data_IF_716989090694
#
_entry.id   IF_716989090694
#
_cell.length_a   1.000
_cell.length_b   1.000
_cell.length_c   1.000
_cell.angle_alpha   90.00
_cell.angle_beta   90.00
_cell.angle_gamma   90.00
#
_symmetry.space_group_name_H-M   'P 1'
#
loop_
_entity.id
_entity.type
_entity.pdbx_description
1 polymer ?
#
# COMPACT_ATOMS: atom_id res chain seq x y z
N UNK A 1 11.10 -2.35 0.46
CA UNK A 1 12.26 -1.23 1.13
C UNK A 1 13.49 -1.31 0.00
N UNK A 2 14.17 -0.10 -0.75
CA UNK A 2 15.06 -0.61 -1.42
C UNK A 2 16.35 0.55 -0.22
N UNK A 3 16.95 0.91 -1.04
CA UNK A 3 18.34 2.17 -0.63
C UNK A 3 17.81 3.43 -0.41
N UNK A 4 16.23 3.59 -0.45
CA UNK A 4 16.08 5.44 -0.02
C UNK A 4 16.53 5.81 1.40
N UNK A 5 17.17 7.09 1.66
CA UNK A 5 17.19 7.71 2.62
C UNK A 5 15.67 8.30 3.52
N UNK A 6 15.45 7.86 4.49
CA UNK A 6 13.98 8.52 4.85
C UNK A 6 14.68 9.73 6.52
N UNK A 7 13.58 10.87 6.43
CA UNK A 7 13.78 11.73 7.84
C UNK A 7 13.79 10.88 8.93
N UNK A 8 14.64 11.32 9.51
CA UNK A 8 14.47 10.78 10.85
C UNK A 8 12.91 10.34 11.74
N UNK A 9 12.22 11.23 11.46
CA UNK A 9 10.66 10.99 11.95
C UNK A 9 10.13 9.69 11.10
N UNK A 10 10.75 9.70 10.16
CA UNK A 10 10.17 8.66 8.92
C UNK A 10 10.72 7.05 9.48
N UNK A 11 11.95 7.06 10.08
CA UNK A 11 13.11 6.09 10.50
C UNK A 11 12.73 5.59 11.36
N UNK A 12 12.39 6.63 12.60
CA UNK A 12 11.72 6.26 13.64
C UNK A 12 10.31 5.36 13.72
N UNK A 13 9.88 5.82 13.32
CA UNK A 13 8.24 4.51 12.82
C UNK A 13 8.62 3.54 11.89
N UNK A 14 9.78 3.32 11.24
CA UNK A 14 10.35 2.21 10.81
C UNK A 14 10.26 0.77 12.05
N UNK A 15 10.43 -0.53 11.80
CA UNK A 15 10.46 -1.86 12.71
C UNK A 15 11.96 -1.68 12.84
N UNK A 16 12.81 -1.65 13.71
CA UNK A 16 14.16 -1.71 14.32
C UNK A 16 14.67 -2.56 12.77
N UNK A 17 14.59 -3.72 12.22
CA UNK A 17 14.87 -4.49 11.22
C UNK A 17 15.04 -3.87 9.92
N UNK A 18 14.28 -2.82 9.71
CA UNK A 18 13.97 -2.09 8.68
C UNK A 18 14.60 -0.66 8.65
N UNK A 19 15.15 -0.30 9.77
CA UNK A 19 16.12 0.89 10.09
C UNK A 19 17.60 1.05 9.26
N UNK A 20 18.23 2.04 8.90
CA UNK A 20 19.56 1.91 8.69
C UNK A 20 19.71 0.53 7.21
N UNK A 21 19.40 0.07 6.69
CA UNK A 21 19.02 -0.91 6.19
C UNK A 21 20.81 -0.79 5.22
N UNK A 22 21.40 -1.52 4.82
CA UNK A 22 22.56 -1.53 3.64
C UNK A 22 22.39 -0.89 2.72
N UNK A 23 23.31 -0.35 1.79
CA UNK A 23 23.26 0.86 0.55
C UNK A 23 22.55 -0.64 -0.84
N UNK A 24 23.24 -1.62 -0.20
CA UNK A 24 22.98 -2.75 -1.17
C UNK A 24 21.85 -3.16 -1.26
N UNK A 25 20.82 -2.74 -0.61
CA UNK A 25 19.75 -3.85 -0.30
C UNK A 25 18.83 -3.37 -1.39
N UNK A 26 18.59 -3.89 -2.63
CA UNK A 26 17.56 -4.30 -3.19
C UNK A 26 16.41 -4.38 -3.22
N UNK A 27 15.05 -4.15 -3.66
CA UNK A 27 14.03 -4.52 -3.59
C UNK A 27 13.75 -5.88 -4.21
N UNK A 28 12.65 -6.39 -3.89
CA UNK A 28 12.26 -8.09 -4.99
C UNK A 28 12.41 -7.42 -6.47
N UNK A 29 13.07 -8.29 -7.18
CA UNK A 29 12.71 -8.21 -8.50
C UNK A 29 11.50 -9.21 -9.32
N UNK A 30 10.89 -10.15 -8.61
CA UNK A 30 9.86 -10.63 -8.99
C UNK A 30 8.74 -9.99 -8.73
N UNK A 31 7.81 -9.92 -10.04
CA UNK A 31 6.67 -8.82 -9.93
C UNK A 31 5.79 -9.53 -9.47
N UNK A 32 5.15 -11.07 -9.62
CA UNK A 32 4.49 -11.81 -8.72
C UNK A 32 4.50 -11.37 -7.26
N UNK A 33 5.44 -11.40 -6.92
CA UNK A 33 5.79 -11.60 -5.41
C UNK A 33 5.41 -10.04 -5.05
N UNK A 34 5.99 -9.27 -5.69
CA UNK A 34 5.91 -7.47 -4.99
C UNK A 34 4.11 -7.28 -5.03
N UNK A 35 3.46 -7.94 -6.27
CA UNK A 35 1.81 -7.97 -5.93
C UNK A 35 1.35 -8.62 -5.20
N UNK A 36 1.83 -9.84 -4.53
CA UNK A 36 1.26 -10.35 -3.82
C UNK A 36 1.37 -9.98 -2.64
N UNK A 37 2.30 -9.09 -2.50
CA UNK A 37 2.62 -8.55 -1.20
C UNK A 37 1.81 -7.36 -0.95
N UNK A 38 1.84 -6.57 -2.15
CA UNK A 38 0.70 -5.32 -1.82
C UNK A 38 -0.68 -5.67 -1.33
N UNK A 39 -1.16 -6.89 -2.47
CA UNK A 39 -2.96 -7.69 -2.10
C UNK A 39 -2.68 -7.93 -0.89
N UNK A 40 -1.75 -8.59 -0.13
CA UNK A 40 -1.58 -8.85 1.12
C UNK A 40 -1.61 -8.03 2.43
N UNK A 41 -1.10 -6.47 1.48
CA UNK A 41 -1.38 -5.45 2.89
C UNK A 41 -2.57 -5.14 2.64
N UNK A 42 -3.26 -4.39 1.19
CA UNK A 42 -4.62 -4.33 1.12
C UNK A 42 -5.52 -5.60 1.90
N UNK A 43 -5.51 -6.53 1.92
CA UNK A 43 -6.32 -7.37 2.79
C UNK A 43 -5.96 -7.24 4.45
N UNK A 44 -4.87 -7.04 5.20
CA UNK A 44 -4.57 -6.81 6.13
C UNK A 44 -5.65 -5.26 6.64
N UNK A 45 -5.25 -4.09 5.72
CA UNK A 45 -6.22 -3.21 6.07
C UNK A 45 -7.79 -3.18 6.26
N UNK A 46 -8.03 -4.38 5.84
CA UNK A 46 -10.01 -4.63 6.27
C UNK A 46 -10.28 -3.64 7.53
N UNK A 47 -9.56 -4.19 8.53
CA UNK A 47 -9.45 -3.76 9.84
C UNK A 47 -9.01 -2.61 10.55
N UNK A 48 -9.58 -1.80 10.97
CA UNK A 48 -9.42 -0.69 11.70
C UNK A 48 -7.74 -0.69 12.73
N UNK A 49 -8.33 -1.97 13.50
CA UNK A 49 -6.79 -2.07 14.41
C UNK A 49 -5.56 -2.39 13.24
N UNK A 50 -5.68 -3.53 12.36
CA UNK A 50 -5.09 -3.40 11.32
C UNK A 50 -4.32 -2.34 11.31
N UNK A 51 -5.24 -1.36 10.08
CA UNK A 51 -4.90 -0.28 9.63
C UNK A 51 -4.04 0.87 10.71
N UNK A 52 -4.57 0.92 11.75
CA UNK A 52 -3.46 1.60 12.91
C UNK A 52 -2.41 1.08 12.94
N UNK A 53 -2.11 -0.26 13.39
CA UNK A 53 -0.86 -1.08 13.22
C UNK A 53 0.42 -0.80 12.24
N UNK A 54 -0.22 -0.74 10.71
CA UNK A 54 0.38 -0.33 9.57
C UNK A 54 0.54 1.18 9.65
N UNK A 55 -0.07 1.73 9.67
CA UNK A 55 0.52 3.03 10.08
C UNK A 55 1.37 3.46 11.26
N UNK A 56 1.02 3.15 12.34
CA UNK A 56 1.95 3.60 13.39
C UNK A 56 3.45 2.68 13.39
N UNK A 57 3.35 1.79 12.30
CA UNK A 57 4.77 1.28 11.81
C UNK A 57 5.52 1.66 10.22
N UNK A 58 4.92 2.83 9.95
CA UNK A 58 5.41 3.92 8.81
C UNK A 58 5.42 2.96 7.47
N UNK A 59 4.60 2.14 7.30
CA UNK A 59 3.99 1.29 6.10
C UNK A 59 3.80 2.43 5.07
N UNK A 60 3.20 3.67 4.82
CA UNK A 60 2.97 4.30 3.81
C UNK A 60 3.86 4.89 3.25
N UNK A 61 5.13 5.13 4.36
CA UNK A 61 6.65 5.67 4.32
C UNK A 61 7.59 5.04 2.92
N UNK A 62 7.34 3.79 3.40
CA UNK A 62 7.32 2.68 2.78
C UNK A 62 7.04 2.36 1.24
N UNK A 63 5.68 2.39 1.27
CA UNK A 63 4.83 2.29 -0.06
C UNK A 63 4.96 3.89 -0.68
N UNK A 64 5.02 4.90 -0.16
CA UNK A 64 5.31 6.10 -0.82
C UNK A 64 6.61 5.93 -1.53
N UNK A 65 7.71 5.75 -1.03
CA UNK A 65 8.99 5.36 -1.90
C UNK A 65 8.97 4.14 -3.12
N UNK A 66 8.19 3.29 -2.35
CA UNK A 66 7.78 2.45 -3.58
C UNK A 66 6.89 2.58 -4.84
N UNK A 67 6.17 3.35 -4.33
CA UNK A 67 5.42 3.51 -5.87
C UNK A 67 6.48 4.57 -6.85
N UNK A 68 7.15 5.47 -6.41
CA UNK A 68 7.88 6.44 -6.98
C UNK A 68 9.10 5.43 -8.25
N UNK A 69 9.39 4.06 -7.34
CA UNK A 69 10.45 3.38 -7.73
C UNK A 69 9.88 2.78 -8.81
N UNK A 70 8.11 1.72 -8.77
CA UNK A 70 7.97 1.09 -9.32
C UNK A 70 7.39 1.53 -10.97
N UNK A 71 7.06 0.72 -11.68
CA UNK A 71 7.06 0.88 -13.13
C UNK A 71 6.09 0.09 -13.83
N UNK A 72 5.69 -1.15 -13.22
CA UNK A 72 4.83 -2.20 -13.79
C UNK A 72 3.67 -1.52 -12.84
N UNK A 73 2.47 -0.93 -13.98
CA UNK A 73 1.25 -0.45 -14.15
C UNK A 73 0.14 -1.02 -12.96
N UNK A 74 0.34 -2.84 -13.23
CA UNK A 74 -0.40 -3.99 -12.03
C UNK A 74 0.13 -3.33 -10.72
N UNK A 75 1.32 -3.61 -10.48
CA UNK A 75 1.76 -3.19 -9.02
C UNK A 75 1.96 -1.87 -8.67
N UNK A 76 1.90 -0.74 -9.36
CA UNK A 76 1.27 0.24 -8.95
C UNK A 76 -0.49 0.60 -8.29
N UNK A 77 -0.96 -0.02 -9.38
CA UNK A 77 -2.37 0.27 -8.75
C UNK A 77 -2.61 -0.83 -7.87
N UNK A 78 -1.88 -1.66 -7.39
CA UNK A 78 -1.91 -2.50 -6.05
C UNK A 78 -1.25 -1.73 -5.00
N UNK A 79 -0.80 -0.89 -5.21
CA UNK A 79 0.07 0.04 -4.28
C UNK A 79 -0.51 1.44 -3.61
N UNK A 80 -1.28 1.87 -4.56
CA UNK A 80 -2.16 2.66 -4.85
C UNK A 80 -3.60 2.36 -3.78
N UNK A 81 -3.87 1.13 -4.09
CA UNK A 81 -4.76 0.59 -3.44
C UNK A 81 -4.62 0.84 -2.25
N UNK A 82 -3.48 0.32 -1.69
CA UNK A 82 -3.38 0.22 0.17
C UNK A 82 -2.97 1.90 0.13
N UNK A 83 -2.17 2.31 -0.26
CA UNK A 83 -2.09 3.61 0.19
C UNK A 83 -2.87 4.20 0.13
N UNK A 84 -4.03 4.27 -0.54
CA UNK A 84 -5.28 5.31 -0.16
C UNK A 84 -5.93 5.06 0.73
N UNK A 85 -6.03 3.95 1.77
CA UNK A 85 -6.28 3.42 2.62
C UNK A 85 -6.01 4.24 3.89
N UNK A 86 -4.10 3.34 3.80
CA UNK A 86 -3.59 4.45 4.73
C UNK A 86 -3.46 5.74 5.26
N UNK A 87 -3.86 6.28 3.83
CA UNK A 87 -3.80 8.23 3.69
C UNK A 87 -4.98 8.63 4.73
N UNK A 88 -6.03 7.81 4.73
CA UNK A 88 -7.60 8.56 5.42
C UNK A 88 -6.88 7.78 6.82
N UNK A 89 -8.09 9.06 7.74
CA UNK A 89 -8.34 9.16 9.34
C UNK A 89 -8.86 7.90 9.69
N UNK A 90 -9.47 6.98 10.49
CA UNK A 90 -10.39 6.42 10.84
C UNK A 90 -11.75 7.08 10.21
N UNK A 91 -12.04 7.92 10.69
CA UNK A 91 -13.21 8.62 10.33
C UNK A 91 -13.82 8.75 9.41
N UNK A 92 -13.24 8.93 8.32
CA UNK A 92 -13.05 9.12 6.60
C UNK A 92 -13.55 7.60 6.00
N UNK A 93 -12.51 6.61 6.48
CA UNK A 93 -13.07 4.87 6.49
C UNK A 93 -14.37 4.81 6.77
N UNK A 94 -14.91 5.02 7.77
CA UNK A 94 -16.39 5.01 8.02
C UNK A 94 -16.57 3.74 8.39
N UNK A 95 -15.52 2.59 8.63
CA UNK A 95 -15.92 1.28 8.47
C UNK A 95 -15.06 0.39 9.35
N UNK A 96 -15.32 -0.15 10.51
CA UNK A 96 -14.10 -0.89 11.49
C UNK A 96 -13.99 -1.95 10.69
N UNK A 97 -14.90 -2.64 9.57
CA UNK A 97 -14.32 -3.78 8.82
C UNK A 97 -15.23 -3.81 7.40
N UNK A 98 -13.75 -3.60 6.22
CA UNK A 98 -13.98 -3.19 5.17
C UNK A 98 -14.29 -4.46 4.35
N UNK A 99 -14.54 -5.32 5.24
CA UNK A 99 -14.64 -6.50 4.34
C UNK A 99 -16.74 -7.14 4.56
N UNK A 100 -17.07 -6.26 5.41
CA UNK A 100 -18.55 -6.53 5.69
C UNK A 100 -19.14 -5.40 5.01
N UNK A 101 -18.99 -4.39 4.41
CA UNK A 101 -19.00 -3.17 3.67
C UNK A 101 -19.83 -3.89 2.23
N UNK A 102 -21.52 -3.21 2.00
CA UNK A 102 -21.85 -3.73 0.70
C UNK A 102 -21.78 -3.10 -0.43
N UNK A 103 -21.30 -3.40 -1.65
CA UNK A 103 -20.97 -3.02 -2.13
C UNK A 103 -21.90 -3.04 -3.70
N UNK A 104 -22.63 -1.81 -4.00
CA UNK A 104 -23.68 -1.88 -4.65
C UNK A 104 -23.26 -2.77 -6.10
N UNK A 105 -24.05 -2.74 -6.83
CA UNK A 105 -23.48 -4.29 -8.21
C UNK A 105 -23.12 -3.30 -9.04
N UNK A 106 -23.59 -2.16 -9.25
CA UNK A 106 -23.54 -0.92 -10.64
C UNK A 106 -21.72 -0.46 -9.90
N UNK A 107 -21.59 -0.43 -9.27
CA UNK A 107 -20.23 -0.03 -8.84
C UNK A 107 -18.82 -1.10 -8.64
N UNK A 108 -19.06 -2.23 -8.69
CA UNK A 108 -18.42 -3.38 -8.94
C UNK A 108 -17.48 -2.96 -10.52
N UNK A 109 -18.48 -2.90 -11.84
CA UNK A 109 -18.73 -2.76 -12.97
C UNK A 109 -17.38 -1.15 -13.40
N UNK A 110 -18.36 -0.28 -12.72
CA UNK A 110 -17.25 0.97 -12.55
C UNK A 110 -15.84 0.84 -11.90
N UNK A 111 -15.44 0.15 -11.11
CA UNK A 111 -14.17 0.28 -10.01
C UNK A 111 -13.75 -0.42 -11.49
N UNK A 112 -13.81 -2.00 -11.97
CA UNK A 112 -13.37 -2.66 -13.15
C UNK A 112 -12.75 -2.16 -14.35
N UNK A 113 -13.66 -1.30 -14.56
CA UNK A 113 -13.64 0.12 -15.72
C UNK A 113 -12.11 1.09 -15.49
N UNK A 114 -12.48 0.97 -14.49
CA UNK A 114 -11.47 2.47 -13.95
C UNK A 114 -9.90 1.57 -13.48
N UNK A 115 -9.54 0.55 -13.37
CA UNK A 115 -8.76 -0.52 -13.01
C UNK A 115 -7.66 -0.28 -14.00
N UNK A 116 -9.21 -1.09 -15.38
CA UNK A 116 -8.45 -1.60 -16.77
C UNK A 116 -8.30 -0.29 -17.14
N UNK A 117 -8.95 1.00 -16.84
CA UNK A 117 -8.30 2.26 -17.59
C UNK A 117 -6.85 2.75 -17.09
N UNK A 118 -6.82 3.01 -16.17
CA UNK A 118 -5.63 3.17 -15.09
C UNK A 118 -4.34 1.88 -15.74
N UNK A 119 -4.51 0.88 -15.56
CA UNK A 119 -3.41 -0.32 -16.29
C UNK A 119 -3.13 0.09 -17.74
N UNK A 120 -4.15 0.72 -18.53
CA UNK A 120 -4.01 1.13 -19.95
C UNK A 120 -2.98 2.42 -20.05
N UNK A 121 -3.10 3.56 -18.99
CA UNK A 121 -2.94 4.43 -19.53
C UNK A 121 -1.90 5.07 -18.44
N UNK A 122 -1.71 4.03 -17.55
CA UNK A 122 0.06 4.33 -16.65
C UNK A 122 1.19 3.95 -17.30
#
# INVERSE_FOLDING_TARGET
MGNEDYIDEEMDKLPIALQYLPKEKQREEDIDIRKMILETLNKLCCKRASREILRENGVYYVLREYHKWEKDPTVLLACENVVDILIQKEEEVGAEDLSTVEVPADMFEKFEKMDANYIKYT
#
